data_IF_818391792665
#
_entry.id   IF_818391792665
#
_cell.length_a   1.000
_cell.length_b   1.000
_cell.length_c   1.000
_cell.angle_alpha   90.00
_cell.angle_beta   90.00
_cell.angle_gamma   90.00
#
_symmetry.space_group_name_H-M   'P 1'
#
loop_
_entity.id
_entity.type
_entity.pdbx_description
1 polymer ?
#
# COMPACT_ATOMS: atom_id res chain seq x y z
N UNK A 1 10.16 -14.16 14.16
CA UNK A 1 8.84 -13.27 13.91
C UNK A 1 8.95 -13.77 12.36
N UNK A 2 7.65 -14.18 12.36
CA UNK A 2 6.50 -14.89 10.85
C UNK A 2 6.56 -12.87 10.45
N UNK A 3 7.10 -12.89 9.47
CA UNK A 3 7.02 -11.79 8.29
C UNK A 3 5.67 -11.78 7.72
N UNK A 4 4.86 -10.81 8.11
CA UNK A 4 3.41 -10.70 7.80
C UNK A 4 3.35 -10.84 6.23
N UNK A 5 4.21 -9.94 5.89
CA UNK A 5 4.60 -9.94 4.46
C UNK A 5 5.43 -10.41 3.06
N UNK A 6 5.85 -11.54 3.74
CA UNK A 6 6.88 -12.18 3.02
C UNK A 6 5.92 -12.58 1.65
N UNK A 7 4.75 -12.98 1.65
CA UNK A 7 4.34 -13.85 0.34
C UNK A 7 3.59 -12.73 -0.29
N UNK A 8 4.16 -11.51 -0.10
CA UNK A 8 2.96 -10.02 -0.76
C UNK A 8 3.01 -10.96 -2.38
N UNK A 9 1.98 -10.65 -2.97
CA UNK A 9 1.77 -10.89 -4.52
C UNK A 9 2.23 -9.92 -5.54
N UNK A 10 3.29 -9.86 -6.15
CA UNK A 10 4.16 -8.36 -7.08
C UNK A 10 3.21 -8.67 -8.39
N UNK A 11 2.45 -8.17 -9.34
CA UNK A 11 1.87 -7.88 -10.29
C UNK A 11 3.23 -8.13 -11.17
N UNK A 12 3.24 -8.93 -12.27
CA UNK A 12 4.60 -8.66 -13.45
C UNK A 12 4.97 -7.81 -14.17
N UNK A 13 6.03 -7.35 -14.63
CA UNK A 13 6.81 -5.99 -14.28
C UNK A 13 6.51 -4.47 -13.53
N UNK A 14 6.31 -5.28 -12.34
CA UNK A 14 6.22 -4.32 -11.02
C UNK A 14 8.03 -4.69 -10.78
N UNK A 15 8.56 -3.35 -10.59
CA UNK A 15 9.53 -3.34 -9.66
C UNK A 15 9.78 -2.78 -8.29
N UNK A 16 9.73 -3.75 -7.28
CA UNK A 16 10.23 -2.86 -5.78
C UNK A 16 11.59 -2.26 -6.01
N UNK A 17 11.28 -0.69 -5.99
CA UNK A 17 12.57 0.07 -5.21
C UNK A 17 13.13 0.19 -4.36
N UNK A 18 12.07 -0.09 -3.36
CA UNK A 18 11.97 0.36 -1.40
C UNK A 18 10.45 -1.04 -1.17
N UNK A 19 10.90 -1.42 -0.01
CA UNK A 19 10.20 -2.48 0.93
C UNK A 19 10.46 -2.08 2.40
N UNK A 20 9.79 -1.67 3.45
CA UNK A 20 9.72 -2.04 4.55
C UNK A 20 8.64 -2.25 5.22
N UNK A 21 8.69 -3.04 6.28
CA UNK A 21 7.48 -2.96 7.28
C UNK A 21 7.89 -2.58 8.10
N UNK A 22 6.82 -1.85 8.62
CA UNK A 22 6.69 -0.55 9.25
C UNK A 22 4.85 -0.32 9.90
N UNK A 23 4.91 0.55 10.97
CA UNK A 23 3.73 0.36 11.59
C UNK A 23 2.89 1.88 11.26
N UNK A 24 1.55 1.75 10.77
CA UNK A 24 0.79 2.95 10.41
C UNK A 24 -0.20 2.92 11.46
N UNK A 25 0.07 4.23 12.57
CA UNK A 25 -0.55 4.33 13.47
C UNK A 25 -0.72 3.19 14.24
N UNK A 26 -1.55 1.99 14.31
CA UNK A 26 -1.81 1.22 15.42
C UNK A 26 -1.32 -0.69 14.32
N UNK A 27 -1.80 -0.10 12.71
CA UNK A 27 -1.52 -1.02 12.12
C UNK A 27 -0.22 -1.80 11.70
N UNK A 28 0.05 -3.10 11.79
CA UNK A 28 1.35 -3.13 11.08
C UNK A 28 0.97 -3.12 9.32
N UNK A 29 1.82 -2.51 8.91
CA UNK A 29 2.15 -2.45 7.02
C UNK A 29 3.19 -2.57 6.54
N UNK A 30 3.32 -2.61 5.78
CA UNK A 30 4.34 -2.87 4.28
C UNK A 30 4.32 -1.80 3.64
N UNK A 31 5.04 -1.03 3.94
CA UNK A 31 5.11 0.31 2.78
C UNK A 31 6.42 0.02 1.46
N UNK A 32 5.68 -0.08 0.44
CA UNK A 32 6.64 -0.28 -0.62
C UNK A 32 6.65 0.86 -1.58
N UNK A 33 7.74 1.10 -1.93
CA UNK A 33 7.87 1.56 -3.64
C UNK A 33 8.06 1.41 -4.90
N UNK A 34 7.46 0.90 -5.98
CA UNK A 34 7.77 0.36 -7.33
C UNK A 34 8.04 1.35 -8.06
N UNK A 35 8.47 0.38 -9.56
CA UNK A 35 8.13 0.87 -10.32
C UNK A 35 7.70 -0.10 -12.04
N UNK A 36 6.54 0.21 -12.50
CA UNK A 36 6.29 0.10 -13.50
C UNK A 36 6.44 0.33 -15.06
N UNK A 37 6.49 -0.03 -15.99
CA UNK A 37 6.76 0.42 -17.16
C UNK A 37 7.26 2.19 -17.15
N UNK A 38 7.72 2.65 -16.61
CA UNK A 38 8.04 3.97 -16.58
C UNK A 38 7.42 4.57 -15.61
N UNK A 39 6.55 4.13 -14.69
CA UNK A 39 5.50 4.58 -13.47
C UNK A 39 6.29 4.50 -12.69
N UNK A 40 6.71 5.73 -11.70
CA UNK A 40 6.94 5.08 -10.47
C UNK A 40 5.79 5.36 -9.21
N UNK A 41 5.83 4.45 -8.32
CA UNK A 41 4.36 4.81 -7.49
C UNK A 41 4.55 4.10 -5.59
N UNK A 42 3.66 4.25 -4.63
CA UNK A 42 4.26 3.84 -3.73
C UNK A 42 3.24 3.59 -3.25
N UNK A 43 2.87 2.27 -2.40
CA UNK A 43 2.16 1.62 -1.71
C UNK A 43 2.35 0.94 -0.46
N UNK A 44 0.75 1.08 0.63
CA UNK A 44 0.86 0.72 1.76
C UNK A 44 0.12 -0.55 1.76
N UNK A 45 0.57 -2.02 2.07
CA UNK A 45 0.04 -3.26 2.16
C UNK A 45 -0.63 -2.91 3.65
N UNK A 46 -2.02 -3.26 3.98
CA UNK A 46 -2.33 -3.92 4.99
C UNK A 46 -2.55 -5.29 4.63
N UNK A 47 -2.77 -6.43 5.79
CA UNK A 47 -3.48 -7.27 6.01
C UNK A 47 -4.74 -7.08 6.12
N UNK A 48 -5.68 -7.98 5.08
CA UNK A 48 -7.06 -7.58 4.35
C UNK A 48 -7.69 -7.76 5.92
N UNK A 49 -7.80 -8.69 6.65
CA UNK A 49 -8.32 -9.20 8.00
C UNK A 49 -7.92 -7.68 8.82
N UNK A 50 -7.31 -7.02 8.79
CA UNK A 50 -7.04 -5.72 9.70
C UNK A 50 -7.58 -4.59 9.43
N UNK A 51 -8.01 -4.47 7.97
CA UNK A 51 -8.97 -3.61 7.43
C UNK A 51 -10.24 -4.04 6.83
N UNK A 52 -10.60 -5.41 7.20
CA UNK A 52 -11.69 -5.92 6.51
C UNK A 52 -13.45 -5.36 7.14
N UNK A 53 -12.70 -4.37 8.16
CA UNK A 53 -13.85 -3.57 9.03
C UNK A 53 -14.07 -1.52 8.42
N UNK A 54 -13.23 -1.84 7.60
CA UNK A 54 -12.78 -0.71 6.68
C UNK A 54 -13.61 -0.56 5.42
N UNK A 55 -14.31 0.51 5.05
CA UNK A 55 -14.74 0.45 3.85
C UNK A 55 -13.45 1.52 2.98
N UNK A 56 -13.83 1.34 1.97
CA UNK A 56 -13.21 1.66 0.81
C UNK A 56 -12.70 3.74 1.05
N UNK A 57 -13.49 3.83 1.09
CA UNK A 57 -14.08 5.42 1.84
C UNK A 57 -12.64 6.04 2.84
N UNK A 58 -13.34 5.04 4.02
CA UNK A 58 -12.41 5.07 5.46
C UNK A 58 -11.28 4.88 5.00
N UNK A 59 -10.76 3.99 4.44
CA UNK A 59 -9.29 3.41 4.22
C UNK A 59 -8.64 4.50 3.40
N UNK A 60 -9.08 5.11 1.92
CA UNK A 60 -8.39 5.95 2.04
C UNK A 60 -8.26 7.32 2.44
N UNK A 61 -9.21 8.15 3.18
CA UNK A 61 -9.01 8.91 4.32
C UNK A 61 -8.31 9.07 5.19
N UNK A 62 -8.29 7.64 5.58
CA UNK A 62 -7.55 7.32 7.09
C UNK A 62 -5.67 6.83 5.73
N UNK A 63 -5.50 6.95 4.61
CA UNK A 63 -4.20 7.41 4.19
C UNK A 63 -4.02 8.40 3.83
N UNK A 64 -4.85 9.07 3.47
CA UNK A 64 -5.03 10.60 3.39
C UNK A 64 -4.36 11.17 4.12
N UNK A 65 -4.98 11.20 5.67
CA UNK A 65 -4.45 11.71 7.01
C UNK A 65 -3.10 11.98 7.13
N UNK A 66 -2.43 10.82 6.52
CA UNK A 66 -0.58 10.79 6.75
C UNK A 66 -0.75 11.73 5.58
N UNK A 67 0.97 12.58 6.13
CA UNK A 67 1.50 13.28 5.55
C UNK A 67 2.46 12.42 4.60
N UNK A 68 2.54 11.18 4.55
CA UNK A 68 3.57 9.95 2.98
C UNK A 68 2.31 10.23 1.82
N UNK A 69 1.18 10.71 1.78
CA UNK A 69 0.14 11.18 0.41
C UNK A 69 0.52 12.46 0.01
N UNK A 70 0.84 12.89 -1.33
CA UNK A 70 0.54 13.97 -1.77
C UNK A 70 -0.35 14.18 -2.27
N UNK A 71 -0.93 15.63 -1.62
CA UNK A 71 -2.30 16.29 -1.64
C UNK A 71 -3.21 16.33 -3.00
N UNK A 72 -2.43 16.00 -3.90
CA UNK A 72 -2.96 16.27 -5.58
C UNK A 72 -2.77 14.34 -5.81
N UNK A 73 -2.25 13.51 -4.99
CA UNK A 73 -2.01 12.36 -5.56
C UNK A 73 -3.00 11.33 -5.27
N UNK A 74 -3.90 10.63 -6.94
CA UNK A 74 -4.67 9.95 -6.71
C UNK A 74 -4.42 8.65 -6.17
N UNK A 75 -5.85 8.07 -5.36
CA UNK A 75 -5.28 6.85 -4.32
C UNK A 75 -5.97 6.00 -5.25
N UNK A 76 -5.22 4.93 -5.26
CA UNK A 76 -6.07 3.36 -6.08
C UNK A 76 -5.99 2.40 -4.97
N UNK A 77 -6.47 1.62 -4.72
CA UNK A 77 -6.70 0.57 -3.97
C UNK A 77 -7.09 -0.85 -4.78
N UNK A 78 -6.49 -2.30 -4.45
CA UNK A 78 -6.79 -3.26 -5.24
C UNK A 78 -6.54 -4.63 -3.34
N UNK A 79 -8.18 -5.32 -3.34
CA UNK A 79 -8.11 -6.20 -1.92
C UNK A 79 -7.65 -7.15 -2.88
N UNK A 80 -7.28 -8.11 -2.04
CA UNK A 80 -6.72 -9.52 -2.19
C UNK A 80 -7.17 -10.30 -1.15
N UNK A 81 -6.67 -11.47 -1.54
CA UNK A 81 -7.47 -12.20 -0.15
C UNK A 81 -7.20 -11.91 1.70
N UNK A 82 -5.27 -11.95 0.93
CA UNK A 82 -4.87 -11.56 2.11
C UNK A 82 -3.92 -10.63 2.77
N UNK A 83 -3.96 -9.84 1.64
CA UNK A 83 -3.13 -7.92 1.54
C UNK A 83 -4.52 -7.43 0.47
N UNK A 84 -4.47 -6.50 0.84
CA UNK A 84 -4.89 -4.68 0.88
C UNK A 84 -4.03 -3.95 0.53
N UNK A 85 -3.79 -3.52 -0.96
CA UNK A 85 -2.47 -2.66 -1.29
C UNK A 85 -3.24 -1.32 -1.58
N UNK A 86 -2.83 -0.18 -0.94
CA UNK A 86 -3.20 1.47 -1.22
C UNK A 86 -2.08 1.84 -1.85
N UNK A 87 -2.07 2.26 -3.50
CA UNK A 87 -1.09 2.90 -4.46
C UNK A 87 -1.45 4.30 -4.28
N UNK A 88 -0.51 4.74 -4.12
CA UNK A 88 -0.41 6.17 -3.92
C UNK A 88 0.98 6.78 -4.79
N UNK A 89 0.91 8.41 -4.90
CA UNK A 89 2.15 9.23 -5.48
C UNK A 89 2.62 8.62 -6.86
N UNK A 90 1.52 8.51 -7.66
CA UNK A 90 1.75 8.10 -9.09
C UNK A 90 2.42 8.94 -9.71
N UNK A 91 3.89 8.93 -10.75
CA UNK A 91 4.76 9.98 -11.13
C UNK A 91 5.09 8.89 -12.36
N UNK A 92 5.25 9.72 -13.48
CA UNK A 92 5.24 9.22 -15.03
C UNK A 92 6.70 10.06 -15.14
#
# INVERSE_FOLDING_TARGET
MVDKFKDVPLDEGIRVLFESPMKFGDKDILYQKWAMEGIVAESIVFLTDDVSHLSDEELEEYVKSSDIVNFDSSVTMSRKEQYSFINFNFKS
#
